data_IF_915158429299
#
_entry.id   IF_915158429299
#
_cell.length_a   1.000
_cell.length_b   1.000
_cell.length_c   1.000
_cell.angle_alpha   90.00
_cell.angle_beta   90.00
_cell.angle_gamma   90.00
#
_symmetry.space_group_name_H-M   'P 1'
#
loop_
_entity.id
_entity.type
_entity.pdbx_description
1 polymer ?
#
# COMPACT_ATOMS: atom_id res chain seq x y z
N UNK A 1 19.06 -20.84 4.33
CA UNK A 1 17.63 -21.11 3.71
C UNK A 1 18.26 -21.25 2.00
N UNK A 2 17.54 -22.26 1.16
CA UNK A 2 17.66 -21.69 -0.37
C UNK A 2 17.27 -20.42 -0.86
N UNK A 3 17.61 -19.78 -1.86
CA UNK A 3 16.95 -18.15 -2.30
C UNK A 3 15.19 -18.84 -2.65
N UNK A 4 14.80 -17.81 -2.03
CA UNK A 4 13.27 -17.92 -3.21
C UNK A 4 13.42 -17.87 -4.61
N UNK A 5 12.04 -18.52 -4.91
CA UNK A 5 11.81 -18.87 -6.36
C UNK A 5 11.19 -17.49 -7.00
N UNK A 6 11.17 -17.65 -8.09
CA UNK A 6 11.04 -16.54 -9.24
C UNK A 6 9.73 -16.67 -10.13
N UNK A 7 8.27 -16.04 -10.43
CA UNK A 7 8.55 -14.84 -9.02
C UNK A 7 8.23 -15.29 -8.03
N UNK A 8 8.60 -14.23 -7.11
CA UNK A 8 8.18 -14.24 -5.37
C UNK A 8 6.98 -14.96 -5.26
N UNK A 9 5.71 -13.94 -5.70
CA UNK A 9 4.59 -14.17 -5.91
C UNK A 9 3.84 -13.58 -7.46
N UNK A 10 2.84 -14.14 -7.74
CA UNK A 10 2.26 -13.84 -9.04
C UNK A 10 0.39 -13.39 -8.31
N UNK A 11 0.19 -12.76 -8.54
CA UNK A 11 -1.42 -12.48 -7.73
C UNK A 11 -2.27 -13.37 -8.89
N UNK A 12 -3.27 -13.95 -8.32
CA UNK A 12 -3.98 -15.24 -9.12
C UNK A 12 -5.27 -14.42 -9.62
N UNK A 13 -5.14 -12.90 -8.90
CA UNK A 13 -6.91 -12.95 -9.09
C UNK A 13 -7.08 -11.89 -10.49
N UNK A 14 -5.74 -10.88 -10.44
CA UNK A 14 -5.98 -9.85 -11.96
C UNK A 14 -4.31 -9.99 -12.78
N UNK A 15 -3.09 -10.72 -11.63
CA UNK A 15 -1.75 -11.12 -12.10
C UNK A 15 -1.20 -9.42 -12.38
N UNK A 16 -1.71 -8.48 -11.25
CA UNK A 16 -1.08 -7.61 -11.36
C UNK A 16 -0.57 -7.00 -10.62
N UNK A 17 0.30 -7.94 -9.43
CA UNK A 17 0.73 -7.78 -8.03
C UNK A 17 1.98 -6.08 -8.40
N UNK A 18 2.06 -5.22 -7.77
CA UNK A 18 3.10 -4.53 -7.53
C UNK A 18 3.03 -3.23 -6.46
N UNK A 19 4.11 -3.09 -6.37
CA UNK A 19 4.43 -2.03 -4.76
C UNK A 19 3.94 -2.51 -3.77
N UNK A 20 4.89 -4.05 -3.31
CA UNK A 20 5.07 -4.61 -2.63
C UNK A 20 5.16 -3.90 -0.96
N UNK A 21 4.83 -4.60 0.36
CA UNK A 21 5.40 -3.97 1.05
C UNK A 21 4.89 -5.68 1.76
N UNK A 22 6.46 -5.58 2.45
CA UNK A 22 6.47 -7.18 3.34
C UNK A 22 6.45 -6.68 4.64
N UNK A 23 5.64 -7.39 5.45
CA UNK A 23 5.53 -7.46 7.29
C UNK A 23 5.58 -8.40 7.57
N UNK A 24 5.70 -8.78 8.85
CA UNK A 24 5.28 -9.87 10.01
C UNK A 24 4.08 -9.86 10.39
N UNK A 25 3.10 -10.36 10.29
CA UNK A 25 2.02 -10.67 11.24
C UNK A 25 2.41 -11.00 12.19
N UNK A 26 2.23 -10.68 13.42
CA UNK A 26 2.39 -11.17 14.73
C UNK A 26 1.73 -12.32 15.64
N UNK A 27 0.35 -12.05 15.44
CA UNK A 27 -0.51 -12.98 15.32
C UNK A 27 -0.75 -14.61 14.91
N UNK A 28 -0.37 -14.49 13.52
CA UNK A 28 -0.58 -15.56 12.66
C UNK A 28 1.07 -16.00 12.71
N UNK A 29 1.77 -15.35 13.03
CA UNK A 29 3.60 -15.61 12.78
C UNK A 29 3.93 -16.07 11.60
N UNK A 30 3.44 -15.39 10.58
CA UNK A 30 3.52 -15.59 9.46
C UNK A 30 4.48 -14.28 8.63
N UNK A 31 4.91 -13.86 7.46
CA UNK A 31 5.18 -13.09 7.00
C UNK A 31 3.44 -13.00 5.82
N UNK A 32 3.51 -11.45 5.93
CA UNK A 32 2.42 -11.07 5.17
C UNK A 32 2.81 -10.17 3.96
N UNK A 33 2.16 -10.17 2.65
CA UNK A 33 2.68 -9.55 1.52
C UNK A 33 1.55 -8.72 1.67
N UNK A 34 1.54 -7.40 1.27
CA UNK A 34 0.69 -6.11 0.98
C UNK A 34 1.16 -5.71 -0.22
N UNK A 35 -0.13 -5.38 -1.23
CA UNK A 35 0.55 -5.21 -2.94
C UNK A 35 -0.39 -4.53 -3.29
N UNK A 36 0.14 -3.09 -3.60
CA UNK A 36 -1.57 -2.90 -5.11
C UNK A 36 -1.91 -3.71 -6.29
N UNK A 37 -3.15 -4.18 -5.98
CA UNK A 37 -3.56 -5.22 -7.04
C UNK A 37 -4.02 -4.64 -8.05
N UNK A 38 -3.12 -4.38 -9.10
CA UNK A 38 -3.58 -4.01 -10.12
C UNK A 38 -3.90 -4.76 -11.35
N UNK A 39 -5.36 -4.52 -11.83
CA UNK A 39 -6.27 -5.24 -12.86
C UNK A 39 -5.74 -5.59 -14.37
N UNK A 40 -4.44 -6.26 -14.13
CA UNK A 40 -3.84 -6.41 -15.17
C UNK A 40 -4.78 -7.19 -16.34
N UNK A 41 -5.15 -8.31 -16.03
CA UNK A 41 -6.07 -8.98 -16.67
C UNK A 41 -7.14 -8.82 -17.14
N UNK A 42 -7.45 -7.16 -16.71
CA UNK A 42 -8.75 -6.65 -17.25
C UNK A 42 -9.14 -5.47 -18.57
N UNK A 43 -9.80 -5.93 -19.25
CA UNK A 43 -9.69 -4.84 -20.26
C UNK A 43 -10.28 -3.37 -19.80
N UNK A 44 -9.85 -2.69 -19.95
CA UNK A 44 -10.03 -1.45 -19.26
C UNK A 44 -9.85 0.03 -20.06
N UNK A 45 -10.28 0.60 -20.34
CA UNK A 45 -9.87 1.89 -21.25
C UNK A 45 -8.99 2.78 -20.35
N UNK A 46 -8.10 3.05 -20.85
CA UNK A 46 -7.12 3.87 -21.22
C UNK A 46 -6.18 3.41 -19.80
N UNK A 47 -5.86 3.71 -18.61
CA UNK A 47 -5.31 3.82 -17.34
C UNK A 47 -6.24 2.97 -16.18
N UNK A 48 -7.40 3.00 -16.84
CA UNK A 48 -8.35 2.58 -15.70
C UNK A 48 -8.07 1.45 -15.03
N UNK A 49 -7.07 0.50 -15.75
CA UNK A 49 -6.66 -0.85 -15.11
C UNK A 49 -5.56 -0.74 -14.14
N UNK A 50 -4.88 0.37 -13.98
CA UNK A 50 -4.29 0.46 -12.68
C UNK A 50 -4.71 1.83 -11.73
N UNK A 51 -6.27 1.71 -12.10
CA UNK A 51 -7.07 2.59 -11.34
C UNK A 51 -8.55 1.14 -10.72
N UNK A 52 -8.98 1.63 -9.75
CA UNK A 52 -10.02 1.41 -8.71
C UNK A 52 -9.34 -0.43 -8.31
N UNK A 53 -8.20 -0.05 -7.72
CA UNK A 53 -7.61 -1.05 -7.04
C UNK A 53 -7.69 -1.50 -5.45
N UNK A 54 -8.01 -2.60 -4.86
CA UNK A 54 -7.40 -2.50 -3.90
C UNK A 54 -6.19 -3.07 -3.47
N UNK A 55 -5.69 -3.23 -2.28
CA UNK A 55 -4.18 -3.83 -1.52
C UNK A 55 -4.62 -5.08 -1.39
N UNK A 56 -4.25 -6.01 -2.14
CA UNK A 56 -4.24 -7.48 -1.76
C UNK A 56 -3.46 -8.11 -0.64
N UNK A 57 -3.62 -9.21 -0.25
CA UNK A 57 -2.64 -9.98 0.84
C UNK A 57 -2.13 -11.06 0.48
N UNK A 58 -1.08 -11.24 0.47
CA UNK A 58 -0.59 -13.08 0.74
C UNK A 58 0.14 -13.24 1.56
N UNK A 59 0.27 -13.81 2.30
CA UNK A 59 0.71 -14.56 3.55
C UNK A 59 1.61 -16.03 3.39
N UNK A 60 3.30 -16.21 3.75
CA UNK A 60 4.24 -17.48 3.77
C UNK A 60 4.28 -17.55 5.36
N UNK A 61 4.17 -18.76 5.74
CA UNK A 61 4.91 -20.08 6.18
C UNK A 61 6.01 -20.16 6.52
N UNK A 62 6.82 -20.46 5.38
CA UNK A 62 7.85 -20.58 4.98
C UNK A 62 9.25 -20.10 4.98
N UNK A 63 8.80 -18.74 5.76
CA UNK A 63 9.79 -17.67 4.95
C UNK A 63 10.13 -16.94 3.81
N UNK A 64 9.19 -17.06 3.40
CA UNK A 64 9.03 -16.22 1.90
C UNK A 64 9.04 -17.18 0.79
N UNK A 65 9.40 -18.50 0.72
CA UNK A 65 9.61 -19.39 0.00
C UNK A 65 8.18 -19.75 -1.22
N UNK A 66 6.98 -19.67 0.23
CA UNK A 66 5.86 -19.97 -1.20
C UNK A 66 4.98 -18.94 0.03
N UNK A 67 3.53 -18.34 -1.49
CA UNK A 67 3.46 -17.23 -1.03
C UNK A 67 1.66 -17.41 -1.46
N UNK A 68 1.06 -18.06 -0.36
CA UNK A 68 -0.67 -18.10 -0.58
C UNK A 68 -1.67 -16.81 -0.73
N UNK A 69 -2.28 -16.76 -1.80
CA UNK A 69 -3.19 -15.56 -1.51
C UNK A 69 -4.39 -15.48 -0.56
N UNK A 70 -4.36 -14.64 0.42
CA UNK A 70 -5.22 -14.67 1.56
C UNK A 70 -6.87 -13.72 0.98
N UNK A 71 -7.00 -12.42 0.39
CA UNK A 71 -7.74 -11.65 0.28
C UNK A 71 -7.31 -10.28 -0.23
N UNK A 72 -8.14 -9.22 0.23
CA UNK A 72 -7.75 -8.01 0.13
C UNK A 72 -7.92 -7.32 1.85
N UNK A 73 -7.36 -6.16 1.44
CA UNK A 73 -7.39 -5.11 2.56
C UNK A 73 -8.47 -4.75 2.99
N UNK A 74 -9.20 -4.90 4.19
CA UNK A 74 -10.68 -4.35 4.81
C UNK A 74 -10.53 -3.42 5.44
N UNK A 75 -11.76 -2.25 5.17
CA UNK A 75 -11.74 -1.16 5.78
C UNK A 75 -11.75 -0.02 5.30
N UNK A 76 -10.35 -0.36 4.53
CA UNK A 76 -9.92 1.04 3.17
C UNK A 76 -10.55 2.12 2.92
N UNK A 77 -12.26 1.88 2.77
CA UNK A 77 -12.42 2.65 2.05
C UNK A 77 -13.03 4.29 3.03
N UNK A 78 -12.73 4.93 2.02
CA UNK A 78 -12.24 6.31 2.62
C UNK A 78 -13.59 6.82 2.32
N UNK A 79 -14.13 7.21 1.76
CA UNK A 79 -15.40 7.78 1.11
C UNK A 79 -16.14 6.71 0.12
N UNK A 80 -17.48 7.27 0.09
CA UNK A 80 -18.43 6.45 -0.67
C UNK A 80 -18.01 5.95 -2.12
N UNK A 81 -17.94 4.80 -3.09
CA UNK A 81 -17.56 4.54 -3.96
C UNK A 81 -16.41 3.73 -4.26
N UNK A 82 -16.60 3.32 -5.89
CA UNK A 82 -15.27 2.52 -6.15
C UNK A 82 -13.69 3.52 -6.13
N UNK A 83 -13.06 3.78 -5.04
CA UNK A 83 -11.60 4.61 -5.22
C UNK A 83 -10.48 3.53 -5.51
N UNK A 84 -9.39 3.77 -5.87
CA UNK A 84 -8.09 3.39 -6.00
C UNK A 84 -7.07 3.42 -5.01
N UNK A 85 -6.40 2.36 -4.54
CA UNK A 85 -5.59 2.35 -3.79
C UNK A 85 -4.13 1.67 -3.83
N UNK A 86 -3.16 2.18 -3.66
CA UNK A 86 -1.79 1.87 -4.43
C UNK A 86 -0.46 1.78 -2.83
N UNK A 87 0.39 1.35 -3.23
CA UNK A 87 1.50 1.31 -2.87
C UNK A 87 1.52 1.38 -1.29
N UNK A 88 1.15 0.61 -0.57
CA UNK A 88 1.11 0.65 0.58
C UNK A 88 2.48 0.18 1.25
N UNK A 89 2.96 1.04 2.29
CA UNK A 89 3.80 0.98 2.94
C UNK A 89 3.05 0.75 4.65
N UNK A 90 3.81 -0.30 5.20
CA UNK A 90 3.43 -0.88 6.29
C UNK A 90 4.30 -0.90 7.18
N UNK A 91 3.99 -0.62 8.85
CA UNK A 91 5.22 -0.80 10.13
C UNK A 91 3.85 -0.97 11.16
N UNK A 92 4.60 -1.81 12.00
CA UNK A 92 4.46 -2.15 13.39
C UNK A 92 5.33 -0.98 14.43
N UNK A 93 4.31 -0.17 14.99
CA UNK A 93 4.36 1.04 16.09
C UNK A 93 3.76 0.75 17.30
N UNK A 94 4.24 0.80 18.55
CA UNK A 94 2.94 1.21 19.74
C UNK A 94 1.86 -0.32 19.75
N UNK A 95 2.23 -1.00 19.75
CA UNK A 95 1.00 -2.22 19.39
C UNK A 95 0.19 -2.20 18.60
N UNK A 96 0.75 -1.55 17.75
CA UNK A 96 -0.45 -1.42 16.30
C UNK A 96 0.54 -1.64 14.92
N UNK A 97 -0.71 -1.76 14.22
CA UNK A 97 0.22 -1.50 12.19
C UNK A 97 -0.43 -0.56 12.24
N UNK A 98 0.36 0.39 11.28
CA UNK A 98 0.01 1.73 10.58
C UNK A 98 0.06 1.33 8.95
N UNK A 99 -0.85 1.72 8.34
CA UNK A 99 -0.76 1.47 6.79
C UNK A 99 -0.45 3.27 6.09
N UNK A 100 0.22 3.61 5.72
CA UNK A 100 0.29 4.80 4.74
C UNK A 100 0.03 4.46 3.05
N UNK A 101 -1.06 4.64 2.64
CA UNK A 101 -1.30 4.28 1.24
C UNK A 101 -1.86 5.15 0.40
N UNK A 102 -1.34 5.46 -0.98
CA UNK A 102 -1.63 6.12 -2.03
C UNK A 102 -3.31 6.00 -1.95
N UNK A 103 -3.85 7.28 -2.75
CA UNK A 103 -4.67 7.02 -2.86
C UNK A 103 -5.41 8.35 -3.40
N UNK A 104 -6.33 7.88 -5.13
CA UNK A 104 -6.84 8.17 -5.92
C UNK A 104 -8.37 8.20 -6.00
N UNK A 105 -9.18 9.12 -5.60
CA UNK A 105 -11.08 9.36 -5.72
C UNK A 105 -11.08 8.87 -7.35
N UNK A 106 -11.68 7.34 -7.37
CA UNK A 106 -12.69 7.19 -8.11
C UNK A 106 -11.89 5.92 -9.42
N UNK A 107 -12.04 6.15 -10.72
CA UNK A 107 -11.18 4.90 -11.30
C UNK A 107 -11.24 5.66 -12.38
N UNK A 108 -10.40 6.74 -12.56
CA UNK A 108 -9.86 7.63 -13.76
C UNK A 108 -9.08 6.84 -14.83
N UNK A 109 -9.15 6.59 -15.99
CA UNK A 109 -9.30 6.64 -16.96
C UNK A 109 -7.18 7.07 -17.73
N UNK A 110 -6.98 8.21 -16.94
CA UNK A 110 -5.78 9.36 -17.30
C UNK A 110 -5.31 9.35 -15.76
N UNK A 111 -3.90 9.61 -15.87
CA UNK A 111 -3.03 10.66 -14.17
C UNK A 111 -3.58 12.35 -14.12
N UNK A 112 -4.60 12.82 -14.73
CA UNK A 112 -5.20 13.76 -14.41
C UNK A 112 -5.74 14.07 -12.91
N UNK A 113 -6.11 13.05 -11.64
CA UNK A 113 -6.71 13.45 -10.50
C UNK A 113 -6.21 13.98 -9.77
N UNK A 114 -6.44 14.09 -8.18
CA UNK A 114 -5.71 13.93 -6.86
C UNK A 114 -5.60 13.03 -6.66
N UNK A 115 -4.10 13.04 -5.46
CA UNK A 115 -4.00 11.78 -5.30
C UNK A 115 -3.33 12.38 -4.02
N UNK A 116 -3.64 11.33 -2.71
CA UNK A 116 -2.90 11.87 -1.48
C UNK A 116 -2.41 10.31 -0.61
N UNK A 117 -1.57 10.64 0.51
CA UNK A 117 -1.48 9.93 0.98
C UNK A 117 -2.00 9.80 2.52
N UNK A 118 -3.33 8.03 2.70
CA UNK A 118 -4.01 8.37 3.78
C UNK A 118 -3.35 7.35 4.95
N UNK A 119 -3.86 7.64 6.07
CA UNK A 119 -3.13 6.51 7.12
C UNK A 119 -4.27 6.22 7.84
N UNK A 120 -4.07 4.42 8.01
CA UNK A 120 -4.88 3.46 8.54
C UNK A 120 -3.72 3.45 9.90
N UNK A 121 -4.89 2.24 10.85
CA UNK A 121 -4.45 1.57 11.30
C UNK A 121 -5.02 0.39 11.73
N UNK A 122 -4.16 -0.75 12.26
CA UNK A 122 -4.70 -2.33 11.82
C UNK A 122 -4.19 -2.79 13.37
N UNK A 123 -4.93 -3.77 14.36
CA UNK A 123 -4.14 -4.79 15.06
C UNK A 123 -4.34 -5.98 14.25
N UNK A 124 -4.78 -6.71 13.21
CA UNK A 124 -5.10 -8.19 12.81
C UNK A 124 -4.12 -7.77 10.91
N UNK A 125 -3.90 -6.65 10.40
CA UNK A 125 -3.61 -6.61 9.60
C UNK A 125 -4.37 -7.07 8.06
N UNK A 126 -5.62 -7.48 8.81
CA UNK A 126 -6.81 -7.88 8.48
C UNK A 126 -7.77 -6.52 8.04
N UNK A 127 -8.33 -5.82 9.06
CA UNK A 127 -8.96 -4.89 8.99
C UNK A 127 -8.51 -3.52 9.54
N UNK A 128 -8.83 -2.78 8.84
CA UNK A 128 -8.03 -1.27 8.90
C UNK A 128 -8.96 0.01 9.48
N UNK A 129 -8.65 0.76 10.03
CA UNK A 129 -9.21 1.77 10.76
C UNK A 129 -8.94 3.09 10.16
N UNK A 130 -9.45 4.20 9.68
CA UNK A 130 -8.87 5.47 8.53
C UNK A 130 -8.52 6.28 10.05
N UNK A 131 -7.86 6.95 10.26
CA UNK A 131 -7.05 8.04 11.05
C UNK A 131 -7.07 9.31 10.63
N UNK A 132 -6.22 9.26 9.27
CA UNK A 132 -6.07 10.88 8.58
C UNK A 132 -5.90 10.83 7.07
N UNK A 133 -6.21 12.20 6.68
CA UNK A 133 -4.96 11.98 5.24
C UNK A 133 -4.26 13.00 5.39
N UNK A 134 -3.18 12.83 5.03
CA UNK A 134 -1.79 13.43 5.33
C UNK A 134 -1.96 14.94 4.50
N UNK A 135 -1.31 15.99 5.49
CA UNK A 135 -1.35 17.35 4.81
C UNK A 135 0.50 17.46 4.63
N UNK A 136 0.52 17.37 3.24
CA UNK A 136 1.66 17.05 3.07
C UNK A 136 2.11 18.23 1.27
N UNK A 137 3.27 18.37 0.86
CA UNK A 137 3.58 19.68 0.10
C UNK A 137 2.37 19.65 -0.91
N UNK A 138 1.53 19.08 -1.88
CA UNK A 138 0.40 19.21 -2.88
C UNK A 138 -1.05 17.95 -2.74
N UNK A 139 -1.34 18.21 -3.37
CA UNK A 139 -1.92 17.28 -3.85
C UNK A 139 -2.17 15.68 -4.44
N UNK A 140 -0.90 15.70 -5.24
CA UNK A 140 -0.08 14.92 -5.81
C UNK A 140 0.98 13.86 -5.32
N UNK A 141 0.60 13.71 -4.44
CA UNK A 141 1.39 12.77 -3.33
C UNK A 141 1.62 11.41 -3.57
N UNK A 142 2.15 10.73 -3.41
CA UNK A 142 1.93 8.77 -3.77
C UNK A 142 3.53 8.58 -3.14
N UNK A 143 2.89 7.31 -2.88
CA UNK A 143 4.28 6.31 -2.40
C UNK A 143 4.89 6.59 -1.56
N UNK A 144 4.13 6.76 -0.65
CA UNK A 144 5.09 6.62 1.10
C UNK A 144 6.30 5.41 0.99
N UNK A 145 7.39 6.01 2.02
CA UNK A 145 7.97 4.90 2.99
C UNK A 145 8.37 5.82 4.79
N UNK A 146 8.20 4.82 5.21
CA UNK A 146 8.25 5.34 6.77
C UNK A 146 8.96 5.11 7.51
N UNK A 147 9.75 5.58 8.52
CA UNK A 147 10.93 5.11 9.51
C UNK A 147 11.20 5.95 10.25
N UNK A 148 11.14 5.20 11.44
CA UNK A 148 11.70 5.82 12.66
C UNK A 148 13.12 6.03 12.85
N UNK A 149 13.43 7.32 12.91
CA UNK A 149 14.97 7.60 13.32
C UNK A 149 15.41 7.05 14.64
N UNK A 150 16.70 6.87 14.96
CA UNK A 150 17.39 6.65 16.68
C UNK A 150 16.88 7.83 17.11
N UNK A 151 16.64 8.76 16.76
CA UNK A 151 16.40 9.97 17.82
C UNK A 151 14.87 9.84 18.22
N UNK A 152 14.39 9.01 17.31
CA UNK A 152 12.76 9.13 17.76
C UNK A 152 12.42 9.46 17.32
N UNK A 153 12.51 10.63 16.55
CA UNK A 153 11.18 11.09 15.55
C UNK A 153 11.25 10.57 13.97
N UNK A 154 10.21 10.77 13.43
CA UNK A 154 9.70 10.01 12.43
C UNK A 154 10.34 10.67 10.98
N UNK A 155 10.27 10.02 9.96
CA UNK A 155 10.69 10.81 8.32
C UNK A 155 9.33 9.84 7.41
N UNK A 156 8.88 10.37 6.70
CA UNK A 156 8.50 9.96 5.77
C UNK A 156 8.77 10.88 4.45
N UNK A 157 9.11 9.81 3.57
CA UNK A 157 9.72 9.49 2.47
C UNK A 157 8.25 9.73 1.46
N UNK A 158 8.17 10.64 -0.08
CA UNK A 158 7.29 10.32 -0.47
C UNK A 158 7.47 10.98 -2.16
N UNK A 159 6.43 11.17 -3.10
CA UNK A 159 7.10 11.29 -4.59
C UNK A 159 6.08 12.03 -4.43
N UNK A 160 6.12 13.33 -5.15
CA UNK A 160 5.41 14.70 -5.23
C UNK A 160 5.55 15.11 -7.37
N UNK A 161 4.65 14.69 -7.79
CA UNK A 161 4.26 14.85 -9.10
C UNK A 161 3.73 16.15 -9.25
N UNK A 162 3.34 17.01 -8.23
CA UNK A 162 3.33 18.32 -8.44
C UNK A 162 4.58 19.19 -8.80
N UNK A 163 5.62 18.79 -8.34
CA UNK A 163 6.96 19.34 -8.03
C UNK A 163 7.72 18.29 -8.63
N UNK A 164 7.36 17.73 -10.05
CA UNK A 164 8.63 17.29 -11.04
C UNK A 164 8.49 15.83 -10.52
N UNK A 165 7.79 15.07 -9.86
CA UNK A 165 7.31 13.81 -9.42
C UNK A 165 9.11 13.54 -8.52
N UNK A 166 9.59 14.43 -7.55
CA UNK A 166 10.96 14.28 -6.86
C UNK A 166 10.51 13.68 -5.55
N UNK A 167 11.74 13.62 -4.85
CA UNK A 167 11.04 12.85 -3.83
C UNK A 167 11.08 13.93 -2.74
N UNK A 168 10.24 13.76 -1.99
CA UNK A 168 10.45 14.58 -0.45
C UNK A 168 10.09 13.89 0.65
N UNK A 169 10.56 14.90 1.82
CA UNK A 169 10.48 14.46 3.06
C UNK A 169 9.51 15.27 3.80
N UNK A 170 8.87 14.60 4.68
CA UNK A 170 8.36 14.78 5.92
C UNK A 170 8.77 14.32 6.87
N UNK A 171 8.73 15.03 8.44
CA UNK A 171 9.27 14.73 9.65
C UNK A 171 8.40 15.31 10.26
N UNK A 172 7.91 14.23 11.73
CA UNK A 172 7.08 14.26 12.69
C UNK A 172 8.16 14.11 13.94
N UNK A 173 7.63 14.55 14.62
CA UNK A 173 8.53 14.28 16.49
C UNK A 173 7.77 13.35 16.78
#
# INVERSE_FOLDING_TARGET
>A
MPPAPAPLFRDPIFDGAADPTIIWNRAERAWWLFYTNRRANVDAWGFAWVHGTDIGIASSHDGGQSWVYRGIAEGLSYERGRNTYWAPEILWHDDRYHMYVSYVPGVPHEWTGPRHILHYTSNDLWSWEFRSRLELSSSKVIDACVFRMPSGRWRMWYKDEAHGSHTYLAESD
#
